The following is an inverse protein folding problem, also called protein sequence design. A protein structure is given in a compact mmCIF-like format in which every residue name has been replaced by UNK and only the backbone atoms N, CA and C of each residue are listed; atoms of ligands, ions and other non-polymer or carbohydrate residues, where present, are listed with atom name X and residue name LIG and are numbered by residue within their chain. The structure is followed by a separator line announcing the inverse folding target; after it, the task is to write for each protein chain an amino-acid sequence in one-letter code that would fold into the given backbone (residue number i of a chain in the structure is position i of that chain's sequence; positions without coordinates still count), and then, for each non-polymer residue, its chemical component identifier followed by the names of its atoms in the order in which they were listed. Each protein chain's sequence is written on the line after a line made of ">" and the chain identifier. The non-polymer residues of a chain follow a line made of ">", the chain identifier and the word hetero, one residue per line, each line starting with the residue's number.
data_IF_383306056380
#
_entry.id   IF_383306056380
#
_cell.length_a   1.000
_cell.length_b   1.000
_cell.length_c   1.000
_cell.angle_alpha   90.00
_cell.angle_beta   90.00
_cell.angle_gamma   90.00
#
_symmetry.space_group_name_H-M   'P 1'
#
loop_
_entity.id
_entity.type
_entity.pdbx_description
1 polymer ?
#
# COMPACT_ATOMS: atom_id res chain seq x y z
N UNK A 1 -18.98 -8.50 -13.71
CA UNK A 1 -18.24 -7.65 -12.66
C UNK A 1 -18.18 -6.25 -13.87
N UNK A 2 -17.64 -4.82 -13.46
CA UNK A 2 -17.35 -4.26 -14.33
C UNK A 2 -15.58 -3.97 -14.11
N UNK A 3 -15.11 -3.61 -15.02
CA UNK A 3 -13.46 -3.65 -15.11
C UNK A 3 -13.41 -2.55 -13.94
N UNK A 4 -14.47 -1.38 -13.95
CA UNK A 4 -14.16 -0.26 -12.35
C UNK A 4 -14.65 -1.13 -10.98
N UNK A 5 -15.40 -1.71 -11.27
CA UNK A 5 -15.71 -2.37 -10.31
C UNK A 5 -14.36 -3.82 -9.38
N UNK A 6 -13.91 -4.39 -10.41
CA UNK A 6 -13.07 -4.91 -9.88
C UNK A 6 -11.79 -4.60 -9.44
N UNK A 7 -11.43 -3.39 -10.55
CA UNK A 7 -10.32 -2.51 -9.31
C UNK A 7 -10.88 -2.12 -8.49
N UNK A 8 -11.92 -1.71 -8.21
CA UNK A 8 -12.46 -1.02 -6.93
C UNK A 8 -12.13 -2.13 -5.70
N UNK A 9 -12.61 -3.13 -5.98
CA UNK A 9 -12.63 -4.40 -4.88
C UNK A 9 -11.43 -4.37 -4.74
N UNK A 10 -10.14 -4.65 -5.58
CA UNK A 10 -8.89 -4.95 -5.51
C UNK A 10 -8.14 -3.93 -4.67
N UNK A 11 -8.45 -2.83 -4.56
CA UNK A 11 -7.59 -1.76 -3.97
C UNK A 11 -8.19 -1.60 -2.74
N UNK A 12 -9.77 -2.12 -2.23
CA UNK A 12 -10.28 -2.04 -1.02
C UNK A 12 -9.95 -3.09 -0.33
N UNK A 13 -9.68 -4.21 -0.84
CA UNK A 13 -9.21 -5.57 -0.17
C UNK A 13 -8.41 -5.58 0.86
N UNK A 14 -7.27 -4.94 0.10
CA UNK A 14 -6.15 -4.82 1.15
C UNK A 14 -6.22 -4.03 2.27
N UNK A 15 -7.01 -2.82 1.87
CA UNK A 15 -7.17 -1.35 3.04
C UNK A 15 -8.14 -1.80 3.86
N UNK A 16 -8.73 -3.10 4.09
CA UNK A 16 -9.54 -3.62 5.20
C UNK A 16 -9.03 -5.13 5.73
N UNK A 17 -8.45 -5.85 4.72
CA UNK A 17 -7.65 -6.81 5.56
C UNK A 17 -6.57 -6.84 6.32
N UNK A 18 -5.68 -5.73 5.32
CA UNK A 18 -4.49 -5.59 6.58
C UNK A 18 -4.56 -4.99 7.53
N UNK A 19 -5.30 -3.76 8.14
CA UNK A 19 -6.05 -3.44 9.58
C UNK A 19 -6.42 -5.05 10.43
N UNK A 20 -7.51 -5.71 9.72
CA UNK A 20 -8.11 -6.77 10.35
C UNK A 20 -6.79 -7.58 10.86
N UNK A 21 -6.09 -8.30 10.30
CA UNK A 21 -4.81 -8.73 10.10
C UNK A 21 -4.07 -8.15 11.47
N UNK A 22 -3.53 -6.79 11.45
CA UNK A 22 -2.82 -6.15 12.32
C UNK A 22 -3.28 -6.09 13.47
N UNK A 23 -4.64 -6.09 13.63
CA UNK A 23 -5.49 -6.05 14.93
C UNK A 23 -5.25 -7.65 15.76
N UNK A 24 -5.39 -8.93 14.82
CA UNK A 24 -5.01 -10.29 15.07
C UNK A 24 -3.93 -10.54 15.85
N UNK A 25 -3.06 -10.01 14.96
CA UNK A 25 -1.79 -9.77 15.46
C UNK A 25 -1.30 -8.95 17.08
N UNK A 26 -1.77 -7.99 16.51
CA UNK A 26 -1.87 -7.20 18.05
C UNK A 26 -2.01 -8.09 18.98
N UNK A 27 -3.19 -8.50 19.01
CA UNK A 27 -4.10 -9.35 20.21
C UNK A 27 -4.06 -10.61 20.86
N UNK A 28 -3.48 -11.12 19.40
CA UNK A 28 -3.50 -13.13 20.01
C UNK A 28 -2.06 -12.97 20.28
N UNK A 29 -0.85 -12.14 19.09
CA UNK A 29 0.50 -12.96 18.94
C UNK A 29 1.46 -12.03 19.09
N UNK A 30 1.42 -10.81 19.48
CA UNK A 30 2.10 -9.78 20.05
C UNK A 30 2.52 -10.22 21.10
N UNK A 31 3.27 -10.23 22.01
CA UNK A 31 3.67 -9.42 23.00
C UNK A 31 3.91 -7.93 23.01
N UNK A 32 3.36 -7.50 24.44
CA UNK A 32 3.80 -5.86 24.97
C UNK A 32 5.42 -5.48 24.09
N UNK A 33 5.45 -4.92 23.34
CA UNK A 33 6.22 -4.18 22.76
C UNK A 33 7.37 -3.36 23.68
N UNK A 34 8.48 -4.45 23.77
CA UNK A 34 9.82 -4.65 24.51
C UNK A 34 10.65 -3.47 23.88
N UNK A 35 10.47 -2.91 23.12
CA UNK A 35 11.79 -2.51 22.17
C UNK A 35 12.67 -3.12 20.80
N UNK A 36 13.10 -2.40 19.81
CA UNK A 36 14.03 -3.16 18.62
C UNK A 36 13.28 -3.10 17.48
N UNK A 37 13.80 -4.39 16.59
CA UNK A 37 13.46 -4.56 15.35
C UNK A 37 12.14 -4.84 15.22
N UNK A 38 11.59 -5.23 16.08
CA UNK A 38 9.89 -5.76 16.11
C UNK A 38 9.04 -4.60 16.17
N UNK A 39 9.13 -3.64 17.11
CA UNK A 39 8.21 -1.87 17.66
C UNK A 39 8.95 -1.69 16.17
N UNK A 40 10.20 -1.48 15.60
CA UNK A 40 10.11 -0.75 13.92
C UNK A 40 9.06 -1.01 13.22
N UNK A 41 8.99 -2.66 13.08
CA UNK A 41 7.60 -3.14 11.89
C UNK A 41 6.39 -2.96 12.26
N UNK A 42 5.87 -3.09 13.71
CA UNK A 42 5.09 -2.78 14.21
C UNK A 42 4.06 -1.38 14.04
N UNK A 43 4.82 -0.67 14.66
CA UNK A 43 4.26 0.83 14.89
C UNK A 43 4.75 1.73 13.44
N UNK A 44 5.86 1.18 13.03
CA UNK A 44 6.47 2.61 11.96
C UNK A 44 6.12 1.80 10.72
N UNK A 45 6.37 0.93 10.66
CA UNK A 45 6.36 0.29 8.93
C UNK A 45 4.55 -0.44 8.61
N UNK A 46 4.02 -1.00 9.35
CA UNK A 46 2.54 -1.24 9.84
C UNK A 46 2.06 -0.02 9.78
N UNK A 47 2.31 0.58 10.56
CA UNK A 47 1.04 2.18 10.92
C UNK A 47 1.42 2.53 9.93
N UNK A 48 2.60 3.19 10.19
CA UNK A 48 2.51 4.75 8.55
C UNK A 48 2.01 3.82 7.33
N UNK A 49 2.94 2.77 7.36
CA UNK A 49 1.95 2.01 5.85
C UNK A 49 0.10 1.38 5.59
N UNK A 50 -0.14 1.20 6.74
CA UNK A 50 -1.76 1.43 6.67
C UNK A 50 -2.30 2.51 6.45
N UNK A 51 -1.76 3.71 6.78
CA UNK A 51 -2.42 4.85 6.39
C UNK A 51 -2.13 5.15 5.34
N UNK A 52 -0.70 5.35 4.84
CA UNK A 52 -0.09 5.49 3.38
C UNK A 52 -1.48 4.85 2.29
N UNK A 53 -1.47 3.68 2.88
CA UNK A 53 -2.47 2.59 1.93
C UNK A 53 -3.72 2.93 1.65
N UNK A 54 -4.40 3.47 2.94
CA UNK A 54 -5.65 4.31 3.03
C UNK A 54 -5.94 5.37 1.79
N UNK A 55 -4.63 6.36 2.26
CA UNK A 55 -4.50 7.39 1.38
C UNK A 55 -5.02 7.19 -0.23
N UNK A 56 -3.41 6.21 -0.10
CA UNK A 56 -3.39 5.98 -1.74
C UNK A 56 -4.96 5.11 -1.81
N UNK A 57 -5.31 4.16 -1.38
CA UNK A 57 -6.58 3.24 -1.83
C UNK A 57 -8.20 4.26 -2.10
N UNK A 58 -8.29 5.66 -1.11
CA UNK A 58 -8.76 6.38 -1.90
C UNK A 58 -8.18 7.53 -2.66
N UNK A 59 -7.28 7.89 -2.92
CA UNK A 59 -6.83 8.40 -3.78
C UNK A 59 -6.94 7.72 -5.51
N UNK A 60 -7.04 6.56 -5.55
CA UNK A 60 -7.30 5.54 -6.28
C UNK A 60 -8.64 5.75 -7.00
N UNK A 61 -9.41 5.56 -5.99
CA UNK A 61 -10.87 5.37 -6.21
C UNK A 61 -11.25 6.68 -6.83
N UNK A 62 -10.75 7.80 -6.60
CA UNK A 62 -11.10 8.98 -7.16
C UNK A 62 -10.87 8.74 -9.09
N UNK A 63 -9.53 8.77 -8.67
CA UNK A 63 -8.53 8.76 -10.28
C UNK A 63 -9.19 7.26 -10.98
N UNK A 64 -9.71 6.51 -10.54
CA UNK A 64 -10.18 5.11 -11.68
C UNK A 64 -11.62 5.72 -12.05
N UNK A 65 -12.33 6.43 -11.01
CA UNK A 65 -13.94 6.66 -11.32
C UNK A 65 -13.90 7.39 -12.79
N UNK A 66 -12.70 8.31 -12.86
CA UNK A 66 -12.84 9.11 -13.92
C UNK A 66 -11.89 8.83 -15.46
N UNK A 67 -11.40 7.61 -15.30
CA UNK A 67 -10.29 6.84 -16.41
C UNK A 67 -11.39 6.09 -17.32
N UNK A 68 -10.41 5.70 -18.57
CA UNK A 68 -10.73 4.54 -19.11
C UNK A 68 -10.10 3.16 -18.75
N UNK A 69 -10.25 2.09 -19.21
CA UNK A 69 -10.32 0.59 -18.97
C UNK A 69 -8.34 0.37 -18.78
N UNK A 70 -7.98 1.29 -20.18
CA UNK A 70 -6.57 1.13 -21.05
C UNK A 70 -5.94 2.22 -19.74
N UNK A 71 -6.31 3.46 -19.26
CA UNK A 71 -6.06 4.32 -18.51
C UNK A 71 -5.27 3.64 -17.02
N UNK A 72 -6.48 2.52 -16.76
CA UNK A 72 -6.24 2.06 -15.31
C UNK A 72 -5.58 0.99 -15.17
N UNK A 73 -5.65 0.47 -16.25
CA UNK A 73 -4.39 -0.93 -15.97
C UNK A 73 -2.85 -0.41 -16.55
N UNK A 74 -3.08 0.88 -16.98
CA UNK A 74 -1.63 1.74 -17.22
C UNK A 74 -1.20 2.22 -15.51
N UNK A 75 -2.51 2.73 -14.59
CA UNK A 75 -2.32 3.39 -13.18
C UNK A 75 -2.26 2.01 -12.41
N UNK A 76 -2.64 0.84 -12.50
CA UNK A 76 -2.55 -0.31 -11.96
C UNK A 76 -0.81 -1.12 -12.11
N UNK A 77 -0.48 -0.79 -13.14
CA UNK A 77 1.12 -1.20 -13.99
C UNK A 77 2.14 -0.48 -12.89
N UNK A 78 1.69 1.29 -12.30
CA UNK A 78 2.54 2.37 -12.19
C UNK A 78 2.42 2.28 -10.45
N UNK A 79 1.71 1.50 -9.98
CA UNK A 79 0.67 1.51 -8.67
C UNK A 79 1.71 1.84 -7.51
N UNK A 80 2.78 0.27 -7.80
CA UNK A 80 3.65 0.74 -6.34
C UNK A 80 4.49 1.94 -6.56
N UNK A 81 5.11 2.29 -7.53
CA UNK A 81 5.86 3.49 -7.63
C UNK A 81 5.28 4.69 -7.08
N UNK A 82 3.50 4.95 -7.55
CA UNK A 82 2.81 5.96 -7.21
C UNK A 82 2.48 5.79 -5.93
N UNK A 83 2.65 4.38 -5.22
CA UNK A 83 2.42 4.45 -3.37
C UNK A 83 3.35 4.73 -2.77
N UNK A 84 4.94 5.03 -3.12
CA UNK A 84 5.98 5.17 -2.58
C UNK A 84 5.89 6.75 -2.27
N UNK A 85 5.37 7.74 -2.56
CA UNK A 85 5.26 9.16 -2.38
C UNK A 85 3.90 9.28 -0.77
N UNK A 86 3.42 8.52 -1.25
CA UNK A 86 2.14 8.28 0.21
C UNK A 86 2.99 7.49 1.43
N UNK A 87 3.60 6.71 0.81
CA UNK A 87 4.17 5.93 2.19
C UNK A 87 5.59 6.46 3.05
N UNK A 88 6.22 7.45 1.63
CA UNK A 88 7.43 7.75 2.29
C UNK A 88 7.85 8.78 2.84
N UNK A 89 6.78 9.89 2.48
CA UNK A 89 6.72 11.18 2.84
C UNK A 89 6.63 11.45 4.51
N UNK A 90 5.83 10.69 5.06
CA UNK A 90 5.40 10.81 6.53
C UNK A 90 6.77 9.78 7.33
N UNK A 91 7.58 8.76 6.46
CA UNK A 91 8.80 8.63 7.12
C UNK A 91 9.87 9.76 7.08
N UNK A 92 9.92 10.57 6.26
CA UNK A 92 11.14 11.69 5.49
C UNK A 92 10.25 12.83 6.98
N UNK A 93 9.14 13.00 6.86
CA UNK A 93 8.48 14.37 7.26
C UNK A 93 9.01 14.09 9.28
N UNK A 94 8.88 12.47 10.00
CA UNK A 94 8.72 12.27 11.22
C UNK A 94 10.68 12.39 11.27
N UNK A 95 11.45 11.64 10.32
CA UNK A 95 12.66 11.69 10.54
C UNK A 95 13.31 13.61 10.69
N UNK A 96 12.54 14.39 9.66
CA UNK A 96 13.23 15.66 10.50
C UNK A 96 12.77 16.18 11.35
N UNK A 97 11.17 15.99 11.53
CA UNK A 97 10.75 16.51 13.11
C UNK A 97 11.70 15.89 14.40
N UNK A 98 12.01 14.93 13.99
CA UNK A 98 13.21 14.31 15.04
C UNK A 98 14.37 14.48 14.95
N UNK A 99 14.97 15.17 13.69
CA UNK A 99 16.47 16.08 13.98
C UNK A 99 15.94 17.61 14.33
N UNK A 100 14.86 18.09 14.34
CA UNK A 100 14.06 19.61 14.63
C UNK A 100 14.26 19.35 16.31
N UNK A 101 13.94 18.43 16.94
CA UNK A 101 13.96 17.97 18.48
C UNK A 101 15.41 17.69 18.70
N UNK A 102 16.48 17.50 18.12
CA UNK A 102 18.01 17.05 18.53
C UNK A 102 18.25 15.37 18.71
N UNK A 103 17.39 14.75 17.97
CA UNK A 103 17.10 13.44 18.32
C UNK A 103 18.09 12.50 17.03
N UNK A 104 18.80 12.56 16.94
CA UNK A 104 19.68 11.80 15.58
C UNK A 104 18.97 10.32 14.90
N UNK A 105 18.05 9.60 15.91
CA UNK A 105 17.02 8.25 15.80
C UNK A 105 16.81 8.87 14.60
N UNK A 106 16.49 10.03 14.07
CA UNK A 106 15.86 10.67 12.95
C UNK A 106 16.11 10.37 11.64
N UNK A 107 17.80 10.52 11.45
CA UNK A 107 18.63 10.27 10.62
C UNK A 107 18.57 8.56 10.38
N UNK A 108 18.67 7.80 10.98
CA UNK A 108 18.36 6.43 11.20
C UNK A 108 16.91 6.34 10.67
N UNK A 109 15.77 6.53 11.04
CA UNK A 109 14.46 6.13 10.13
C UNK A 109 14.44 6.69 8.85
N UNK A 110 14.98 8.04 8.24
CA UNK A 110 14.81 8.08 6.89
C UNK A 110 15.95 7.14 6.30
N UNK A 111 17.20 7.06 6.52
CA UNK A 111 17.57 5.77 5.82
C UNK A 111 17.12 4.47 5.79
N UNK A 112 16.55 3.89 6.79
CA UNK A 112 15.59 2.53 7.02
C UNK A 112 14.50 2.78 5.82
N UNK A 113 13.72 3.77 5.93
CA UNK A 113 12.56 3.71 4.37
C UNK A 113 13.67 3.22 3.56
N UNK A 114 14.58 4.53 3.25
CA UNK A 114 15.51 4.37 2.09
C UNK A 114 15.64 2.74 1.48
N UNK A 115 16.37 2.31 2.29
CA UNK A 115 17.01 0.77 2.18
C UNK A 115 15.34 -0.18 2.23
N UNK A 116 14.53 0.06 2.71
CA UNK A 116 13.18 -0.45 2.42
C UNK A 116 12.69 0.02 1.33
N UNK A 117 12.77 0.94 0.77
CA UNK A 117 12.17 1.21 -0.23
C UNK A 117 11.66 -0.15 -1.75
N UNK A 118 13.01 -0.51 -1.89
CA UNK A 118 13.35 -1.60 -3.03
C UNK A 118 12.11 -2.93 -2.48
N UNK A 119 12.35 -2.98 -1.35
CA UNK A 119 11.64 -4.31 -0.76
C UNK A 119 10.11 -4.29 -1.40
N UNK A 120 9.80 -2.63 -0.74
CA UNK A 120 8.24 -2.16 -1.18
C UNK A 120 7.79 -2.25 -2.62
N UNK A 121 8.83 -1.65 -3.23
CA UNK A 121 8.24 -1.75 -4.87
C UNK A 121 8.48 -3.36 -5.14
N UNK A 122 9.23 -4.22 -4.95
CA UNK A 122 9.45 -5.70 -5.80
C UNK A 122 8.04 -6.19 -5.17
N UNK A 123 7.44 -5.90 -3.89
CA UNK A 123 6.26 -6.78 -3.29
C UNK A 123 5.15 -5.64 -4.62
N UNK A 124 5.13 -4.91 -4.50
CA UNK A 124 4.32 -3.67 -4.93
C UNK A 124 4.10 -4.27 -6.52
N UNK A 125 5.44 -4.22 -6.99
CA UNK A 125 5.08 -5.00 -8.40
C UNK A 125 4.55 -6.45 -8.49
N UNK A 126 4.82 -6.84 -7.84
CA UNK A 126 4.48 -8.56 -7.45
C UNK A 126 2.80 -8.65 -7.81
N UNK A 127 1.85 -7.93 -6.87
CA UNK A 127 0.69 -7.94 -6.44
C UNK A 127 0.06 -7.21 -7.41
N UNK A 128 0.66 -5.87 -8.34
CA UNK A 128 -0.26 -5.60 -9.75
C UNK A 128 0.18 -6.14 -10.77
N UNK A 129 1.15 -7.02 -11.31
CA UNK A 129 0.81 -7.92 -11.96
C UNK A 129 -0.03 -8.89 -11.83
N UNK A 130 -0.16 -9.54 -10.32
CA UNK A 130 -1.17 -10.16 -10.59
C UNK A 130 -2.51 -10.34 -10.24
N UNK A 131 -2.90 -8.89 -9.84
CA UNK A 131 -3.91 -8.09 -10.20
C UNK A 131 -4.23 -8.01 -11.75
N UNK A 132 -3.83 -7.29 -12.54
CA UNK A 132 -3.77 -7.08 -14.09
C UNK A 132 -3.74 -8.47 -15.09
N UNK A 133 -3.29 -9.59 -13.90
CA UNK A 133 -3.44 -11.03 -15.24
C UNK A 133 -4.79 -11.55 -14.43
N UNK A 134 -5.17 -11.93 -13.22
CA UNK A 134 -6.47 -12.41 -12.72
C UNK A 134 -7.14 -11.26 -13.50
N UNK A 135 -7.29 -9.69 -13.65
CA UNK A 135 -8.24 -9.13 -14.57
C UNK A 135 -8.07 -9.53 -16.18
N UNK A 136 -7.15 -9.84 -16.71
CA UNK A 136 -7.05 -10.81 -18.01
C UNK A 136 -7.63 -12.03 -18.23
N UNK A 137 -7.46 -13.02 -17.02
CA UNK A 137 -8.08 -14.14 -17.40
C UNK A 137 -9.56 -14.11 -16.92
N UNK A 138 -9.99 -13.35 -15.90
CA UNK A 138 -11.55 -13.47 -15.47
C UNK A 138 -12.35 -12.87 -16.93
N UNK A 139 -11.63 -11.61 -17.43
CA UNK A 139 -12.15 -11.11 -18.78
C UNK A 139 -12.19 -11.90 -20.24
N UNK A 140 -11.49 -12.79 -20.14
CA UNK A 140 -11.08 -14.08 -21.58
C UNK A 140 -12.39 -15.13 -20.77
N UNK A 141 -12.63 -15.14 -19.46
CA UNK A 141 -13.84 -16.14 -19.14
C UNK A 141 -14.83 -15.51 -19.52
N UNK A 142 -15.56 -14.23 -19.69
CA UNK A 142 -17.00 -13.55 -19.71
C UNK A 142 -17.43 -13.73 -18.72
N UNK A 143 -16.66 -13.73 -17.49
CA UNK A 143 -17.04 -13.22 -16.13
C UNK A 143 -17.13 -11.64 -16.10
N UNK A 144 -17.49 -11.11 -17.17
CA UNK A 144 -17.65 -9.83 -17.26
C UNK A 144 -18.95 -9.58 -18.44
N UNK A 145 -20.22 -9.32 -17.76
CA UNK A 145 -21.11 -8.80 -18.62
C UNK A 145 -21.24 -7.51 -18.76
N UNK A 146 -21.10 -8.01 -20.34
CA UNK A 146 -21.52 -6.31 -21.09
C UNK A 146 -22.84 -6.12 -21.08
N UNK A 147 -22.76 -5.01 -20.72
CA UNK A 147 -24.32 -4.36 -20.49
C UNK A 147 -23.68 -3.13 -21.30
N UNK A 148 -24.17 -2.81 -22.74
CA UNK A 148 -24.44 -2.05 -23.41
C UNK A 148 -24.91 -1.15 -22.97
#
# INVERSE_FOLDING_TARGET
>A
MTYRGYFKVAIWLPAVLLPILLMIDAFYFSKPLQGGVEQFFLLYVLGFGLAAYVLFAVFSLRVISKKTELEVLRLARWAPVIFIPFYGIPWILYGVGCLIFGRLAGFGMMFLWLAYTPYVLVVGVFFSFVTIFLFKVMRKFSLFSERH
#
